data_IF_386382155173
#
_entry.id   IF_386382155173
#
_cell.length_a   1.000
_cell.length_b   1.000
_cell.length_c   1.000
_cell.angle_alpha   90.00
_cell.angle_beta   90.00
_cell.angle_gamma   90.00
#
_symmetry.space_group_name_H-M   'P 1'
#
loop_
_entity.id
_entity.type
_entity.pdbx_description
1 polymer ?
#
# COMPACT_ATOMS: atom_id res chain seq x y z
N UNK A 1 89.02 -47.11 -36.89
CA UNK A 1 88.62 -47.66 -35.54
C UNK A 1 87.44 -47.30 -34.94
N UNK A 2 86.87 -48.11 -34.12
CA UNK A 2 86.14 -47.80 -32.58
C UNK A 2 85.05 -46.69 -32.93
N UNK A 3 83.63 -47.40 -32.99
CA UNK A 3 82.48 -46.63 -32.57
C UNK A 3 82.46 -46.67 -31.01
N UNK A 4 81.41 -45.30 -30.94
CA UNK A 4 80.68 -45.65 -29.71
C UNK A 4 78.66 -45.68 -30.22
N UNK A 5 77.80 -45.97 -29.95
CA UNK A 5 77.35 -46.65 -28.97
C UNK A 5 77.22 -45.98 -27.47
N UNK A 6 76.09 -46.05 -27.09
CA UNK A 6 74.93 -46.20 -26.79
C UNK A 6 73.88 -44.76 -26.03
N UNK A 7 72.86 -45.09 -26.14
CA UNK A 7 71.44 -45.63 -26.09
C UNK A 7 70.09 -45.16 -26.19
N UNK A 8 69.13 -45.95 -26.37
CA UNK A 8 67.66 -45.17 -26.25
C UNK A 8 67.08 -46.09 -25.34
N UNK A 9 66.16 -45.51 -24.55
CA UNK A 9 65.82 -46.67 -23.32
C UNK A 9 64.14 -46.20 -23.43
N UNK A 10 64.01 -47.64 -23.89
CA UNK A 10 62.27 -48.00 -24.30
C UNK A 10 61.96 -48.43 -23.34
N UNK A 11 60.75 -48.09 -22.03
CA UNK A 11 60.21 -48.34 -21.33
C UNK A 11 58.86 -48.72 -21.50
N UNK A 12 58.61 -50.22 -21.51
CA UNK A 12 57.27 -50.83 -21.81
C UNK A 12 56.60 -51.31 -20.72
N UNK A 13 55.47 -50.25 -20.24
CA UNK A 13 54.60 -50.08 -19.37
C UNK A 13 53.23 -51.13 -19.75
N UNK A 14 53.51 -52.51 -18.72
CA UNK A 14 52.41 -53.55 -19.13
C UNK A 14 52.14 -53.34 -17.55
N UNK A 15 50.94 -52.62 -18.23
CA UNK A 15 49.63 -52.58 -17.25
C UNK A 15 48.49 -53.81 -16.89
N UNK A 16 49.42 -54.06 -15.81
CA UNK A 16 47.99 -55.48 -15.27
C UNK A 16 46.43 -54.84 -15.01
N UNK A 17 45.52 -55.23 -15.06
CA UNK A 17 44.15 -54.69 -14.88
C UNK A 17 44.23 -55.68 -13.41
N UNK A 18 44.19 -54.51 -12.10
CA UNK A 18 43.74 -55.21 -11.05
C UNK A 18 41.98 -54.81 -11.21
N UNK A 19 41.76 -56.26 -11.02
CA UNK A 19 40.17 -56.70 -10.81
C UNK A 19 39.87 -55.95 -9.37
N UNK A 20 39.30 -55.11 -9.88
CA UNK A 20 38.62 -54.01 -8.35
C UNK A 20 37.10 -55.24 -8.20
N UNK A 21 37.35 -55.46 -6.83
CA UNK A 21 35.73 -56.26 -6.09
C UNK A 21 34.82 -54.62 -5.82
N UNK A 22 33.95 -54.76 -7.11
CA UNK A 22 32.54 -53.81 -6.60
C UNK A 22 31.80 -54.61 -5.77
N UNK A 23 31.93 -53.56 -5.04
CA UNK A 23 31.15 -53.68 -3.40
C UNK A 23 29.23 -53.84 -3.76
N UNK A 24 29.03 -54.41 -4.30
CA UNK A 24 27.24 -55.05 -4.65
C UNK A 24 26.47 -54.79 -3.69
N UNK A 25 25.71 -53.68 -3.68
CA UNK A 25 24.29 -53.07 -3.17
C UNK A 25 23.52 -53.89 -3.30
N UNK A 26 22.68 -55.29 -2.02
CA UNK A 26 21.79 -56.28 -3.13
C UNK A 26 20.59 -56.32 -1.80
N UNK A 27 19.58 -55.76 -2.11
CA UNK A 27 17.76 -56.11 -1.36
C UNK A 27 16.79 -57.08 -2.15
N UNK A 28 16.41 -57.73 -1.33
CA UNK A 28 14.99 -58.09 -1.90
C UNK A 28 13.82 -57.27 -1.52
N UNK A 29 13.03 -56.92 -2.14
CA UNK A 29 11.91 -56.09 -2.75
C UNK A 29 10.65 -56.62 -2.51
N UNK A 30 9.56 -56.45 -2.42
CA UNK A 30 8.08 -56.78 -2.39
C UNK A 30 7.43 -55.76 -2.94
N UNK A 31 6.30 -55.51 -3.47
CA UNK A 31 5.32 -54.79 -4.05
C UNK A 31 4.58 -53.93 -3.82
N UNK A 32 4.53 -54.71 -2.23
CA UNK A 32 3.83 -54.21 -0.93
C UNK A 32 4.44 -53.37 -0.35
N UNK A 33 5.58 -53.14 -0.16
CA UNK A 33 6.84 -52.82 1.02
C UNK A 33 6.38 -51.38 0.50
N UNK A 34 6.79 -50.44 1.83
CA UNK A 34 7.00 -49.26 1.77
C UNK A 34 8.60 -48.72 1.54
N UNK A 35 8.34 -47.24 1.16
CA UNK A 35 10.37 -46.93 1.04
C UNK A 35 10.62 -46.84 2.56
N UNK A 36 9.69 -46.25 3.35
CA UNK A 36 10.37 -46.15 4.81
C UNK A 36 11.02 -47.90 4.87
N UNK A 37 10.03 -48.75 4.72
CA UNK A 37 10.53 -50.41 5.67
C UNK A 37 11.69 -50.88 4.70
N UNK A 38 12.17 -50.02 2.98
CA UNK A 38 13.18 -50.74 2.44
C UNK A 38 14.05 -49.83 2.89
N UNK A 39 14.05 -48.44 3.34
CA UNK A 39 14.60 -47.50 3.83
C UNK A 39 15.45 -48.33 5.43
N UNK A 40 14.47 -48.33 6.13
CA UNK A 40 15.07 -49.03 7.26
C UNK A 40 16.00 -50.25 7.14
N UNK A 41 15.75 -50.80 6.29
CA UNK A 41 16.54 -52.39 5.43
C UNK A 41 17.65 -52.37 5.21
N UNK A 42 18.29 -50.73 4.78
CA UNK A 42 19.32 -50.37 3.80
C UNK A 42 19.95 -50.18 4.52
N UNK A 43 19.71 -48.81 5.84
CA UNK A 43 19.99 -48.67 6.90
C UNK A 43 21.29 -49.28 8.03
N UNK A 44 20.07 -50.46 8.44
CA UNK A 44 20.42 -51.17 9.56
C UNK A 44 21.49 -52.29 8.53
N UNK A 45 21.36 -52.87 7.33
CA UNK A 45 22.70 -53.75 6.54
C UNK A 45 23.99 -53.14 6.40
N UNK A 46 23.69 -51.23 5.91
CA UNK A 46 24.88 -50.85 4.82
C UNK A 46 25.83 -49.72 6.28
N UNK A 47 25.13 -50.03 7.78
CA UNK A 47 25.47 -49.03 8.33
C UNK A 47 25.66 -47.58 7.82
N UNK A 48 24.40 -47.06 6.97
CA UNK A 48 24.70 -45.41 6.57
C UNK A 48 23.00 -44.84 7.35
N UNK A 49 23.15 -43.89 6.94
CA UNK A 49 22.14 -42.97 7.34
C UNK A 49 22.00 -42.68 6.21
N UNK A 50 20.20 -42.41 5.79
CA UNK A 50 19.18 -41.93 4.56
C UNK A 50 18.45 -41.24 4.97
N UNK A 51 18.28 -39.59 4.90
CA UNK A 51 17.52 -38.95 4.98
C UNK A 51 16.42 -38.70 3.82
N UNK A 52 15.25 -38.52 4.22
CA UNK A 52 14.22 -38.22 2.94
C UNK A 52 12.91 -37.53 4.01
N UNK A 53 12.36 -36.60 2.85
CA UNK A 53 10.91 -36.15 2.62
C UNK A 53 9.76 -37.06 3.56
N UNK A 54 8.78 -36.54 4.56
CA UNK A 54 7.96 -37.30 5.06
C UNK A 54 6.93 -38.28 4.22
N UNK A 55 6.52 -37.57 3.17
CA UNK A 55 5.94 -37.90 1.84
C UNK A 55 6.57 -38.79 1.21
N UNK A 56 7.41 -39.03 1.31
CA UNK A 56 8.03 -40.55 0.25
C UNK A 56 7.86 -41.77 0.72
N UNK A 57 7.78 -41.61 2.52
CA UNK A 57 7.53 -42.79 3.24
C UNK A 57 6.72 -43.81 2.71
N UNK A 58 5.80 -43.20 2.14
CA UNK A 58 4.56 -44.67 1.46
C UNK A 58 4.86 -45.14 0.40
N UNK A 59 5.73 -44.68 -0.19
CA UNK A 59 5.67 -44.69 -2.10
C UNK A 59 6.38 -46.08 -1.92
N UNK A 60 5.34 -46.75 -3.05
CA UNK A 60 5.91 -48.66 -3.04
C UNK A 60 6.38 -48.25 -4.39
N UNK A 61 7.79 -49.37 -4.17
CA UNK A 61 8.36 -50.10 -5.29
C UNK A 61 7.67 -50.18 -7.20
N UNK A 62 8.09 -49.83 -7.89
CA UNK A 62 7.58 -50.40 -9.31
C UNK A 62 8.11 -51.96 -9.70
N UNK A 63 9.56 -52.31 -8.87
CA UNK A 63 10.09 -53.57 -9.37
C UNK A 63 10.09 -54.39 -8.02
N UNK A 64 9.95 -56.01 -7.94
CA UNK A 64 9.56 -56.58 -7.22
C UNK A 64 10.91 -58.15 -7.29
N UNK A 65 11.78 -58.70 -6.28
CA UNK A 65 12.45 -59.47 -6.20
C UNK A 65 13.77 -59.04 -5.57
N UNK A 66 14.83 -59.93 -6.30
CA UNK A 66 15.85 -59.45 -5.79
C UNK A 66 16.61 -58.13 -6.65
N UNK A 67 16.81 -57.33 -6.31
CA UNK A 67 17.64 -55.91 -7.12
C UNK A 67 18.91 -55.52 -6.63
N UNK A 68 19.82 -55.41 -7.42
CA UNK A 68 21.44 -55.30 -7.12
C UNK A 68 21.29 -54.04 -7.77
N UNK A 69 22.57 -53.16 -7.28
CA UNK A 69 23.17 -51.85 -7.93
C UNK A 69 24.65 -51.69 -7.24
N UNK A 70 25.80 -51.53 -7.88
CA UNK A 70 27.23 -51.26 -7.76
C UNK A 70 27.39 -49.47 -7.04
N UNK A 71 26.32 -48.81 -6.35
CA UNK A 71 25.88 -47.62 -5.59
C UNK A 71 24.28 -47.82 -5.04
N UNK A 72 24.09 -47.02 -4.06
CA UNK A 72 23.11 -46.55 -3.54
C UNK A 72 22.60 -45.67 -4.64
N UNK A 73 22.75 -44.98 -5.46
CA UNK A 73 22.20 -44.44 -6.16
C UNK A 73 21.11 -45.56 -7.23
N UNK A 74 22.25 -45.87 -8.06
CA UNK A 74 21.50 -47.44 -8.62
C UNK A 74 20.90 -48.12 -8.26
N UNK A 75 20.98 -48.65 -6.88
CA UNK A 75 20.11 -49.46 -6.42
C UNK A 75 18.60 -48.77 -6.29
N UNK A 76 18.56 -47.37 -5.57
CA UNK A 76 17.26 -46.58 -5.75
C UNK A 76 16.95 -46.29 -6.70
N UNK A 77 17.61 -46.48 -7.78
CA UNK A 77 17.03 -46.13 -9.52
C UNK A 77 16.39 -47.19 -9.75
N UNK A 78 16.91 -49.12 -9.37
CA UNK A 78 16.34 -50.02 -9.84
C UNK A 78 15.23 -50.03 -9.28
N UNK A 79 15.47 -49.71 -7.67
CA UNK A 79 13.82 -49.72 -6.91
C UNK A 79 12.66 -49.20 -7.40
N UNK A 80 13.28 -47.68 -7.77
CA UNK A 80 12.41 -46.61 -7.71
C UNK A 80 12.57 -45.51 -9.36
N UNK A 81 12.23 -46.44 -10.65
CA UNK A 81 12.85 -46.10 -11.67
C UNK A 81 12.42 -44.74 -11.74
N UNK A 82 13.39 -43.67 -12.19
CA UNK A 82 13.03 -42.16 -12.11
C UNK A 82 12.46 -41.33 -11.71
N UNK A 83 11.50 -41.98 -10.79
CA UNK A 83 11.26 -41.12 -9.30
C UNK A 83 12.06 -40.35 -8.06
N UNK A 84 12.90 -41.52 -8.03
CA UNK A 84 13.99 -40.40 -7.09
C UNK A 84 15.22 -40.21 -7.62
N UNK A 85 15.83 -39.20 -6.45
CA UNK A 85 17.07 -38.81 -6.81
C UNK A 85 18.32 -39.23 -5.23
N UNK A 86 19.43 -39.70 -5.57
CA UNK A 86 20.16 -39.84 -3.98
C UNK A 86 21.16 -38.61 -4.17
N UNK A 87 21.24 -38.16 -3.27
CA UNK A 87 22.63 -36.75 -2.69
C UNK A 87 23.01 -37.51 -1.96
N UNK A 88 24.36 -38.08 -2.22
CA UNK A 88 25.63 -38.64 -1.42
C UNK A 88 26.07 -36.91 -0.55
N UNK A 89 25.71 -36.96 1.13
CA UNK A 89 26.32 -35.68 1.90
C UNK A 89 27.65 -35.72 2.56
N UNK A 90 27.89 -36.56 2.75
CA UNK A 90 29.13 -37.69 3.26
C UNK A 90 29.39 -39.18 2.95
N UNK A 91 30.57 -39.42 3.44
CA UNK A 91 30.74 -41.46 3.32
C UNK A 91 29.36 -42.02 3.84
N UNK A 92 28.63 -41.59 4.69
CA UNK A 92 27.99 -42.67 5.18
C UNK A 92 26.88 -42.03 5.04
N UNK A 93 26.44 -40.71 4.44
CA UNK A 93 25.48 -40.25 4.85
C UNK A 93 24.43 -39.51 3.17
N UNK A 94 23.41 -40.25 3.19
CA UNK A 94 23.07 -39.58 1.98
C UNK A 94 21.35 -38.93 2.54
N UNK A 95 20.59 -38.31 0.98
CA UNK A 95 19.67 -37.31 0.69
C UNK A 95 19.08 -38.26 0.07
N UNK A 96 17.61 -38.51 0.20
CA UNK A 96 16.43 -39.26 -0.93
C UNK A 96 16.14 -37.67 -0.92
N UNK A 97 15.62 -37.60 -2.64
CA UNK A 97 14.71 -36.69 -2.68
C UNK A 97 14.02 -36.86 -4.15
N UNK A 98 12.47 -36.65 -4.16
CA UNK A 98 12.28 -36.32 -5.66
C UNK A 98 13.10 -35.88 -7.03
N UNK A 99 12.89 -36.71 -7.84
CA UNK A 99 14.26 -36.42 -9.12
C UNK A 99 13.09 -35.05 -9.73
N UNK A 100 14.01 -34.56 -9.68
CA UNK A 100 13.15 -32.83 -9.91
C UNK A 100 14.25 -32.85 -11.15
N UNK A 101 12.90 -33.12 -12.53
CA UNK A 101 13.30 -32.82 -13.69
C UNK A 101 14.01 -32.00 -14.10
N UNK A 102 15.39 -31.82 -14.77
CA UNK A 102 16.31 -30.62 -14.88
C UNK A 102 16.41 -30.31 -16.13
N UNK A 103 15.29 -29.28 -16.38
CA UNK A 103 15.38 -28.75 -18.37
C UNK A 103 16.57 -28.12 -18.86
N UNK A 104 17.42 -28.74 -18.54
CA UNK A 104 18.44 -28.62 -19.75
C UNK A 104 18.18 -28.94 -21.31
N UNK A 105 17.21 -28.37 -21.55
CA UNK A 105 16.89 -28.18 -23.41
C UNK A 105 15.51 -27.66 -23.49
N UNK A 106 16.41 -26.20 -24.83
CA UNK A 106 15.40 -25.23 -25.20
C UNK A 106 14.73 -26.29 -26.46
N UNK A 107 13.35 -27.17 -26.48
CA UNK A 107 12.69 -27.51 -27.12
C UNK A 107 10.96 -27.47 -26.93
N UNK A 108 10.49 -26.94 -27.31
CA UNK A 108 8.83 -26.32 -27.77
C UNK A 108 8.17 -25.56 -26.31
N UNK A 109 8.32 -24.27 -26.94
CA UNK A 109 7.57 -23.50 -25.90
C UNK A 109 6.63 -22.17 -26.81
N UNK A 110 5.47 -22.19 -26.97
CA UNK A 110 5.07 -20.93 -27.36
C UNK A 110 4.73 -19.60 -27.10
N UNK A 111 5.76 -18.18 -27.06
CA UNK A 111 5.53 -17.08 -27.21
C UNK A 111 4.53 -16.62 -26.86
N UNK A 112 3.66 -16.33 -25.93
CA UNK A 112 2.50 -15.56 -26.03
C UNK A 112 2.45 -14.24 -25.98
N UNK A 113 2.30 -13.40 -26.94
CA UNK A 113 2.30 -11.78 -26.19
C UNK A 113 1.45 -11.11 -26.95
N UNK A 114 0.89 -10.30 -26.10
CA UNK A 114 -0.15 -9.36 -26.37
C UNK A 114 -0.79 -8.33 -25.58
N UNK A 115 -1.94 -7.65 -25.52
CA UNK A 115 -2.61 -6.68 -24.50
C UNK A 115 -3.76 -6.56 -23.79
N UNK A 116 -3.75 -6.29 -22.79
CA UNK A 116 -4.72 -5.90 -21.65
C UNK A 116 -5.49 -5.40 -21.69
N UNK A 117 -6.90 -4.85 -22.26
CA UNK A 117 -7.81 -3.86 -22.59
C UNK A 117 -9.24 -4.06 -21.74
N UNK A 118 -10.07 -2.64 -21.28
CA UNK A 118 -11.12 -2.90 -20.86
C UNK A 118 -12.48 -2.79 -21.94
N UNK A 119 -13.41 -3.05 -21.65
CA UNK A 119 -14.27 -2.68 -22.57
C UNK A 119 -14.41 -1.03 -23.17
N UNK A 120 -13.83 -0.17 -22.67
CA UNK A 120 -13.80 0.74 -23.28
C UNK A 120 -13.05 1.26 -24.09
N UNK A 121 -12.03 0.09 -24.22
CA UNK A 121 -10.70 0.15 -25.10
C UNK A 121 -9.26 0.55 -24.40
N UNK A 122 -9.62 0.71 -22.79
CA UNK A 122 -8.18 1.29 -22.03
C UNK A 122 -7.20 0.29 -21.66
N UNK A 123 -6.16 0.60 -22.07
CA UNK A 123 -5.04 -0.46 -21.46
C UNK A 123 -5.22 -0.76 -19.84
N UNK A 124 -5.19 -1.93 -19.67
CA UNK A 124 -5.23 -2.64 -17.90
C UNK A 124 -3.55 -2.97 -17.54
N UNK A 125 -3.22 -2.57 -16.99
CA UNK A 125 -1.83 -2.12 -16.06
C UNK A 125 -1.65 -3.65 -15.05
N UNK A 126 -0.44 -3.92 -14.75
CA UNK A 126 -0.48 -4.68 -13.37
C UNK A 126 -1.57 -6.15 -13.57
N UNK A 127 -2.42 -6.23 -14.67
CA UNK A 127 -2.90 -8.21 -14.68
C UNK A 127 -1.43 -8.91 -14.28
N UNK A 128 -2.30 -9.65 -13.89
CA UNK A 128 -1.76 -11.19 -13.50
C UNK A 128 -2.05 -12.37 -14.18
N UNK A 129 -1.01 -12.89 -14.96
CA UNK A 129 -1.42 -13.69 -16.19
C UNK A 129 -0.65 -14.95 -15.83
N UNK A 130 -1.39 -16.12 -16.21
CA UNK A 130 -0.48 -17.25 -15.32
C UNK A 130 -1.69 -18.63 -15.95
N UNK A 131 -0.58 -19.74 -16.06
CA UNK A 131 -0.93 -20.88 -16.40
C UNK A 131 -0.52 -21.70 -15.00
N UNK A 132 -1.11 -22.62 -14.41
CA UNK A 132 -1.50 -23.46 -13.28
C UNK A 132 0.20 -23.98 -13.11
N UNK A 133 0.44 -23.82 -12.30
CA UNK A 133 2.05 -24.55 -11.92
C UNK A 133 2.80 -24.01 -12.99
N UNK A 134 2.79 -22.97 -13.44
CA UNK A 134 3.94 -21.89 -14.19
C UNK A 134 3.80 -20.55 -13.17
N UNK A 135 5.35 -19.59 -13.34
CA UNK A 135 5.47 -18.94 -13.11
C UNK A 135 4.50 -17.55 -13.79
N UNK A 136 3.95 -16.72 -12.81
CA UNK A 136 3.06 -15.78 -13.14
C UNK A 136 3.77 -14.76 -14.30
N UNK A 137 3.47 -13.92 -15.45
CA UNK A 137 3.71 -13.20 -15.53
C UNK A 137 3.01 -11.55 -15.47
N UNK A 138 3.30 -10.15 -15.70
CA UNK A 138 2.40 -8.98 -15.12
C UNK A 138 2.63 -8.06 -16.57
N UNK A 139 1.15 -7.51 -16.25
CA UNK A 139 1.30 -6.56 -17.82
C UNK A 139 2.12 -5.21 -17.24
N UNK A 140 2.48 -4.74 -18.46
CA UNK A 140 2.87 -3.21 -18.20
C UNK A 140 2.02 -2.01 -18.12
N UNK A 141 2.84 -1.03 -18.05
CA UNK A 141 1.86 0.25 -18.07
C UNK A 141 1.06 0.61 -19.33
N UNK A 142 1.35 0.03 -20.56
CA UNK A 142 0.64 -0.31 -21.58
C UNK A 142 -0.33 -1.26 -21.61
N UNK A 143 -0.46 -2.12 -20.65
CA UNK A 143 -1.38 -3.48 -20.72
C UNK A 143 -0.66 -4.77 -21.23
N UNK A 144 0.78 -4.39 -21.95
CA UNK A 144 1.45 -5.44 -22.56
C UNK A 144 2.21 -6.70 -21.84
N UNK A 145 1.88 -7.68 -22.19
CA UNK A 145 2.45 -9.04 -21.75
C UNK A 145 3.44 -10.06 -22.41
N UNK A 146 4.09 -10.77 -22.29
CA UNK A 146 4.40 -11.48 -22.82
C UNK A 146 5.11 -12.93 -21.68
N UNK A 147 3.97 -14.36 -21.89
CA UNK A 147 3.92 -15.23 -21.46
C UNK A 147 5.17 -16.33 -22.28
N UNK A 148 5.56 -17.71 -21.86
CA UNK A 148 6.21 -18.45 -21.90
C UNK A 148 5.39 -19.86 -21.74
N UNK A 149 4.42 -20.56 -22.98
CA UNK A 149 3.82 -21.37 -22.92
C UNK A 149 4.50 -22.76 -22.73
N UNK A 150 4.97 -23.71 -22.25
CA UNK A 150 5.48 -25.26 -22.35
C UNK A 150 4.29 -25.92 -23.56
N UNK A 151 4.95 -26.75 -24.16
CA UNK A 151 4.15 -27.23 -25.55
C UNK A 151 3.23 -28.81 -24.39
N UNK A 152 3.94 -29.26 -23.12
CA UNK A 152 2.73 -29.55 -22.56
C UNK A 152 1.92 -29.39 -22.08
N UNK A 153 1.51 -27.70 -22.01
CA UNK A 153 0.39 -27.13 -21.26
C UNK A 153 -0.55 -26.30 -22.29
N UNK A 154 0.07 -26.61 -23.79
CA UNK A 154 -0.41 -25.85 -24.64
C UNK A 154 -2.06 -26.19 -25.19
N UNK A 155 -2.57 -27.32 -24.21
CA UNK A 155 -4.05 -27.55 -24.00
C UNK A 155 -4.69 -27.11 -22.59
N UNK A 156 -4.10 -26.61 -22.25
CA UNK A 156 -4.74 -25.81 -21.01
C UNK A 156 -4.75 -23.99 -20.78
N UNK A 157 -5.82 -23.96 -19.86
CA UNK A 157 -6.36 -22.23 -19.27
C UNK A 157 -4.93 -21.57 -19.09
N UNK A 158 -4.51 -20.40 -19.57
CA UNK A 158 -3.91 -19.31 -19.16
C UNK A 158 -5.42 -18.41 -18.78
N UNK A 159 -5.09 -17.89 -17.46
CA UNK A 159 -5.69 -16.90 -16.90
C UNK A 159 -5.22 -15.60 -16.79
N UNK A 160 -6.10 -14.41 -16.52
CA UNK A 160 -6.04 -13.38 -16.64
C UNK A 160 -6.84 -12.84 -15.15
N UNK A 161 -6.58 -11.90 -14.33
CA UNK A 161 -6.41 -11.65 -13.05
C UNK A 161 -6.38 -10.17 -12.88
N UNK A 162 -6.83 -9.36 -12.38
CA UNK A 162 -6.94 -7.95 -11.80
C UNK A 162 -7.74 -7.49 -11.10
N UNK A 163 -7.61 -6.50 -10.20
CA UNK A 163 -8.33 -5.71 -9.50
C UNK A 163 -9.42 -5.23 -9.57
N UNK A 164 -10.86 -5.38 -9.96
CA UNK A 164 -12.16 -4.92 -10.17
C UNK A 164 -12.37 -5.22 -11.15
N UNK A 165 -11.71 -6.38 -12.04
CA UNK A 165 -12.35 -6.90 -13.49
C UNK A 165 -12.49 -8.52 -13.35
N UNK A 166 -13.60 -8.63 -13.88
CA UNK A 166 -13.81 -10.22 -13.52
C UNK A 166 -12.64 -11.33 -14.18
N UNK A 167 -12.18 -11.76 -13.48
CA UNK A 167 -11.48 -13.03 -14.37
C UNK A 167 -11.71 -13.92 -15.09
N UNK A 168 -10.98 -13.71 -16.37
CA UNK A 168 -11.13 -14.45 -17.49
C UNK A 168 -9.74 -15.41 -17.85
N UNK A 169 -10.76 -16.64 -18.31
CA UNK A 169 -9.75 -17.47 -18.59
C UNK A 169 -9.77 -18.02 -20.55
N UNK A 170 -8.42 -18.00 -21.30
CA UNK A 170 -8.54 -18.72 -22.90
C UNK A 170 -7.33 -19.43 -22.80
N UNK A 171 -7.73 -20.61 -23.37
CA UNK A 171 -6.69 -21.49 -24.44
C UNK A 171 -5.83 -20.64 -25.14
N UNK A 172 -4.45 -21.31 -24.60
CA UNK A 172 -3.05 -20.79 -26.02
C UNK A 172 -3.66 -20.53 -27.46
N UNK A 173 -4.32 -21.52 -27.97
CA UNK A 173 -4.62 -21.59 -29.27
C UNK A 173 -5.78 -19.94 -29.63
N UNK A 174 -6.34 -19.47 -28.90
CA UNK A 174 -7.60 -18.38 -28.29
C UNK A 174 -6.64 -16.83 -28.54
N UNK A 175 -5.34 -17.09 -28.03
CA UNK A 175 -4.46 -16.13 -28.09
C UNK A 175 -3.22 -15.75 -29.52
N UNK A 176 -3.37 -15.24 -30.59
CA UNK A 176 -2.77 -15.28 -31.15
C UNK A 176 -1.22 -14.45 -31.12
N UNK A 177 -0.92 -14.01 -31.88
CA UNK A 177 1.15 -13.19 -31.67
C UNK A 177 0.39 -11.97 -31.26
N UNK A 178 -0.54 -10.85 -31.23
CA UNK A 178 -0.83 -9.88 -30.93
C UNK A 178 -2.65 -9.31 -30.63
N UNK A 179 -3.06 -10.39 -29.66
CA UNK A 179 -4.57 -10.29 -29.38
C UNK A 179 -4.91 -9.10 -28.30
N UNK A 180 -5.97 -8.17 -28.36
CA UNK A 180 -6.29 -7.04 -27.07
C UNK A 180 -7.11 -8.73 -26.84
N UNK A 181 -6.95 -8.75 -25.52
CA UNK A 181 -7.73 -9.33 -24.22
C UNK A 181 -8.59 -8.44 -23.39
N UNK A 182 -9.73 -8.67 -23.95
CA UNK A 182 -10.66 -7.49 -23.10
C UNK A 182 -10.96 -7.91 -21.95
N UNK A 183 -11.46 -7.53 -20.99
CA UNK A 183 -11.70 -7.59 -19.77
C UNK A 183 -13.05 -7.04 -19.31
N UNK A 184 -13.62 -7.59 -19.04
CA UNK A 184 -15.09 -7.14 -18.15
C UNK A 184 -15.02 -6.33 -17.04
N UNK A 185 -15.18 -4.90 -16.54
CA UNK A 185 -15.17 -4.25 -15.53
C UNK A 185 -16.43 -4.85 -14.83
N UNK A 186 -15.37 -5.63 -13.47
CA UNK A 186 -16.25 -5.71 -12.16
C UNK A 186 -16.43 -5.35 -10.73
N UNK A 187 -16.56 -3.69 -11.04
CA UNK A 187 -16.73 -2.71 -9.60
C UNK A 187 -16.80 -2.93 -8.35
N UNK A 188 -15.82 -3.36 -7.47
CA UNK A 188 -15.94 -4.06 -6.74
C UNK A 188 -16.53 -3.10 -5.44
N UNK A 189 -17.57 -3.99 -5.29
CA UNK A 189 -18.47 -3.18 -4.28
C UNK A 189 -18.07 -3.94 -2.88
N UNK A 190 -16.90 -3.25 -2.32
CA UNK A 190 -16.69 -3.16 -0.56
C UNK A 190 -17.61 -3.07 -0.58
N UNK A 191 -17.76 -4.05 0.50
CA UNK A 191 -19.06 -3.91 1.70
C UNK A 191 -18.76 -3.17 2.75
N UNK A 192 -19.71 -1.91 2.77
CA UNK A 192 -18.96 -0.82 3.74
C UNK A 192 -18.86 -1.29 5.12
N UNK A 193 -17.58 -1.47 5.35
CA UNK A 193 -16.87 -1.51 6.71
C UNK A 193 -17.20 -0.52 6.73
N UNK A 194 -18.79 0.23 8.09
CA UNK A 194 -18.31 0.96 8.94
C UNK A 194 -17.31 1.07 9.92
N UNK A 195 -16.37 1.41 9.45
CA UNK A 195 -15.07 1.71 9.89
C UNK A 195 -15.89 2.93 11.04
N UNK A 196 -16.08 2.43 12.75
CA UNK A 196 -16.48 3.89 13.22
C UNK A 196 -15.03 4.49 14.11
N UNK A 197 -14.32 4.55 12.79
CA UNK A 197 -13.39 5.91 13.20
C UNK A 197 -14.50 6.80 13.53
N UNK A 198 -15.04 7.10 14.46
CA UNK A 198 -14.69 8.39 15.00
C UNK A 198 -13.74 9.53 14.06
N UNK A 199 -13.68 9.63 12.72
CA UNK A 199 -12.12 10.08 12.32
C UNK A 199 -12.41 11.97 12.56
N UNK A 200 -11.01 12.03 13.35
CA UNK A 200 -11.28 13.39 14.41
C UNK A 200 -11.60 14.33 13.41
N UNK A 201 -12.16 15.34 14.06
CA UNK A 201 -12.35 16.54 13.31
C UNK A 201 -11.84 17.21 12.10
N UNK A 202 -10.80 17.40 12.34
CA UNK A 202 -9.50 17.98 11.53
C UNK A 202 -8.49 16.93 11.37
N UNK A 203 -8.45 16.35 10.17
CA UNK A 203 -7.55 15.71 9.10
C UNK A 203 -5.90 16.90 9.38
N UNK A 204 -5.16 16.99 9.99
CA UNK A 204 -3.87 17.26 9.83
C UNK A 204 -3.34 17.17 9.49
N UNK A 205 -3.23 17.46 7.97
CA UNK A 205 -2.11 16.36 6.71
C UNK A 205 -0.67 17.87 7.34
N UNK A 206 0.39 17.80 7.77
CA UNK A 206 1.31 18.03 7.91
C UNK A 206 1.82 18.03 6.33
N UNK A 207 1.99 18.97 5.68
CA UNK A 207 3.29 19.23 4.95
C UNK A 207 3.90 21.05 4.79
N UNK A 208 5.27 20.26 4.98
CA UNK A 208 5.98 21.90 4.47
C UNK A 208 6.25 23.05 6.11
N UNK A 209 5.76 22.39 7.04
CA UNK A 209 5.12 23.31 7.88
C UNK A 209 4.51 23.51 8.36
N UNK A 210 3.19 23.55 7.16
CA UNK A 210 1.96 23.92 7.52
C UNK A 210 0.93 22.86 8.26
N UNK A 211 -0.42 23.26 8.23
CA UNK A 211 -1.51 22.10 8.59
C UNK A 211 -2.65 22.65 8.31
N UNK A 212 -3.20 21.50 7.34
CA UNK A 212 -4.18 21.83 6.18
C UNK A 212 -5.29 21.33 7.45
N UNK A 213 -6.24 22.20 7.70
CA UNK A 213 -7.87 22.05 8.44
C UNK A 213 -8.84 21.98 7.79
N UNK A 214 -9.63 21.12 7.42
CA UNK A 214 -10.79 20.84 6.50
C UNK A 214 -11.23 21.15 7.82
N UNK A 215 -13.04 21.94 7.41
CA UNK A 215 -14.29 22.41 8.34
C UNK A 215 -15.17 21.23 7.27
N UNK A 216 -15.49 20.37 8.17
CA UNK A 216 -16.42 19.99 8.13
C UNK A 216 -17.84 20.24 8.63
N UNK A 217 -18.50 19.85 7.52
CA UNK A 217 -20.17 20.53 7.50
C UNK A 217 -20.66 19.30 8.73
N UNK A 218 -21.41 20.14 9.87
CA UNK A 218 -21.63 19.69 11.35
C UNK A 218 -20.27 18.94 11.86
N UNK A 219 -20.14 19.06 12.99
CA UNK A 219 -19.96 18.70 14.02
C UNK A 219 -18.12 17.97 14.54
N UNK A 220 -17.47 18.79 13.94
CA UNK A 220 -15.93 18.20 14.08
C UNK A 220 -15.61 18.38 16.10
N UNK A 221 -15.25 19.22 16.28
CA UNK A 221 -14.94 19.66 17.52
C UNK A 221 -15.73 20.35 18.37
N UNK A 222 -17.01 19.61 18.61
CA UNK A 222 -17.94 19.52 19.67
C UNK A 222 -17.61 18.88 20.62
N UNK A 223 -16.50 19.46 21.96
CA UNK A 223 -16.22 19.37 22.67
C UNK A 223 -17.22 20.13 24.02
N UNK A 224 -17.58 21.22 23.43
CA UNK A 224 -18.21 22.56 24.08
C UNK A 224 -19.79 22.52 22.86
N UNK A 225 -20.81 22.35 23.52
CA UNK A 225 -22.07 23.00 22.86
C UNK A 225 -21.64 24.23 22.46
N UNK A 226 -21.52 25.25 23.27
CA UNK A 226 -21.44 26.40 23.50
C UNK A 226 -20.31 27.23 22.26
N UNK A 227 -19.24 26.17 21.33
CA UNK A 227 -18.46 26.62 20.80
C UNK A 227 -18.32 25.74 19.88
N UNK A 228 -19.18 24.67 19.34
CA UNK A 228 -19.29 23.85 18.48
C UNK A 228 -19.51 24.02 16.98
N UNK A 229 -19.68 25.50 16.73
CA UNK A 229 -19.97 26.07 15.44
C UNK A 229 -18.98 27.23 15.39
N UNK A 230 -17.76 27.71 15.90
CA UNK A 230 -16.76 28.31 15.97
C UNK A 230 -15.78 27.51 15.82
N UNK A 231 -15.15 28.21 14.58
CA UNK A 231 -13.66 27.34 13.59
C UNK A 231 -12.25 28.22 14.38
N UNK A 232 -12.43 29.15 14.60
CA UNK A 232 -11.40 29.96 15.81
C UNK A 232 -11.09 29.37 16.91
N UNK A 233 -12.13 29.23 17.43
CA UNK A 233 -11.95 28.51 18.54
C UNK A 233 -12.00 26.74 18.46
N UNK A 234 -12.13 25.98 17.51
CA UNK A 234 -11.47 24.98 17.19
C UNK A 234 -10.01 25.12 16.30
N UNK A 235 -9.44 26.18 15.89
CA UNK A 235 -8.27 26.35 15.52
C UNK A 235 -7.09 26.48 17.09
N UNK A 236 -7.63 27.06 18.07
CA UNK A 236 -7.16 27.29 19.28
C UNK A 236 -7.27 26.08 20.14
N UNK A 237 -7.90 24.96 20.03
CA UNK A 237 -7.77 23.69 20.52
C UNK A 237 -6.74 23.02 19.62
N UNK A 238 -5.69 23.38 18.75
CA UNK A 238 -4.59 22.33 18.49
C UNK A 238 -3.62 22.74 19.10
N UNK A 239 -2.52 22.27 19.57
CA UNK A 239 -0.92 22.06 19.90
C UNK A 239 -0.33 23.28 19.22
N UNK A 240 -0.02 24.34 19.84
CA UNK A 240 1.35 25.32 19.92
C UNK A 240 0.20 26.31 19.54
N UNK A 241 -1.14 26.66 19.43
CA UNK A 241 -2.21 27.66 19.77
C UNK A 241 -2.65 27.94 20.97
N UNK A 242 -2.90 29.25 20.94
CA UNK A 242 -3.33 29.81 22.68
C UNK A 242 -4.21 30.74 22.23
N UNK A 243 -4.92 31.53 23.26
CA UNK A 243 -5.68 33.31 23.57
C UNK A 243 -5.39 33.44 24.90
N UNK A 244 -5.52 34.22 25.48
CA UNK A 244 -5.35 35.07 26.63
C UNK A 244 -6.55 34.51 27.68
N UNK A 245 -7.80 34.07 27.88
CA UNK A 245 -8.53 33.15 28.08
C UNK A 245 -9.65 32.49 27.00
N UNK A 246 -10.43 31.78 27.92
CA UNK A 246 -11.73 30.94 27.00
C UNK A 246 -12.45 32.29 26.45
N UNK A 247 -12.59 33.02 27.04
CA UNK A 247 -13.70 34.04 26.42
C UNK A 247 -12.87 35.22 25.31
N UNK A 248 -11.80 34.70 24.79
CA UNK A 248 -10.84 35.64 24.23
C UNK A 248 -10.91 34.76 22.37
N UNK A 249 -11.24 34.82 21.53
CA UNK A 249 -11.07 34.55 20.02
C UNK A 249 -9.87 34.58 19.34
N UNK A 250 -9.59 35.61 19.66
CA UNK A 250 -7.85 35.90 19.35
C UNK A 250 -6.84 34.83 18.85
N UNK A 251 -5.87 34.52 18.03
CA UNK A 251 -4.58 33.55 18.16
C UNK A 251 -3.53 34.34 18.44
N UNK A 252 -2.94 33.57 19.07
CA UNK A 252 -1.26 33.26 19.67
C UNK A 252 -0.88 32.10 19.19
N UNK A 253 0.24 32.45 18.29
CA UNK A 253 0.60 31.10 17.60
C UNK A 253 2.07 31.07 18.25
N UNK A 254 2.83 30.27 19.04
CA UNK A 254 3.50 29.84 19.89
C UNK A 254 4.30 30.56 20.99
N UNK A 255 3.28 31.37 21.43
CA UNK A 255 3.81 32.17 22.32
C UNK A 255 4.05 33.58 21.80
N UNK A 256 3.53 33.83 20.44
CA UNK A 256 3.49 35.20 20.19
C UNK A 256 2.39 36.27 20.23
N UNK A 257 2.21 37.47 20.37
CA UNK A 257 1.26 38.05 20.63
C UNK A 257 -0.17 37.61 19.45
N UNK A 258 -1.51 38.54 19.90
CA UNK A 258 -2.34 38.45 19.25
C UNK A 258 -2.66 39.44 17.79
N UNK A 259 -1.79 40.36 17.47
CA UNK A 259 -1.46 40.78 16.89
C UNK A 259 -0.21 40.71 15.73
N UNK A 260 0.54 39.87 16.21
CA UNK A 260 1.47 39.12 15.38
C UNK A 260 1.31 38.48 14.58
N UNK A 261 0.14 37.38 14.72
CA UNK A 261 -0.42 36.66 13.92
C UNK A 261 -1.49 37.24 12.48
N UNK A 262 -1.63 36.88 11.37
CA UNK A 262 -1.85 36.94 10.52
C UNK A 262 -3.39 36.51 10.14
N UNK A 263 -4.16 36.75 9.98
CA UNK A 263 -5.42 36.28 9.43
C UNK A 263 -5.87 36.30 8.33
N UNK A 264 -6.00 35.51 6.97
CA UNK A 264 -6.92 35.95 5.47
C UNK A 264 -8.13 35.12 5.14
N UNK A 265 -8.69 36.09 4.89
CA UNK A 265 -9.79 34.97 4.25
C UNK A 265 -9.90 35.82 2.43
N UNK A 266 -9.56 34.14 1.87
CA UNK A 266 -9.31 34.26 0.47
C UNK A 266 -8.05 35.30 0.03
N UNK A 267 -7.15 35.32 0.98
CA UNK A 267 -5.93 36.24 0.47
C UNK A 267 -6.09 37.65 1.64
N UNK A 268 -7.34 38.35 1.84
CA UNK A 268 -7.58 39.81 2.36
C UNK A 268 -7.33 39.24 3.42
N UNK A 269 -6.22 40.43 4.26
CA UNK A 269 -6.38 40.34 5.85
C UNK A 269 -7.71 40.85 6.63
N UNK A 270 -8.11 40.00 7.44
CA UNK A 270 -8.94 39.85 8.34
C UNK A 270 -8.29 40.76 9.28
N UNK A 271 -8.82 41.52 9.95
CA UNK A 271 -8.31 42.51 11.13
C UNK A 271 -9.57 42.26 12.50
N UNK A 272 -9.67 42.43 13.42
CA UNK A 272 -10.42 41.90 14.72
C UNK A 272 -11.41 40.88 14.12
N UNK A 273 -10.89 39.71 14.13
CA UNK A 273 -11.59 38.47 14.09
C UNK A 273 -12.79 38.03 15.27
N UNK A 274 -12.88 39.06 16.30
CA UNK A 274 -13.49 38.91 17.90
C UNK A 274 -14.78 39.70 17.55
N UNK A 275 -15.44 39.02 18.28
CA UNK A 275 -17.03 39.81 18.13
C UNK A 275 -17.38 39.55 19.72
N UNK A 276 -18.37 40.12 20.28
CA UNK A 276 -19.16 40.16 21.65
C UNK A 276 -17.82 40.50 22.63
N UNK A 277 -17.18 41.30 22.95
CA UNK A 277 -16.28 41.38 23.77
C UNK A 277 -14.97 40.52 23.99
N UNK A 278 -14.51 40.13 22.78
CA UNK A 278 -13.95 39.21 22.11
C UNK A 278 -14.25 37.69 22.31
N UNK A 279 -15.42 37.11 22.40
CA UNK A 279 -15.95 35.54 22.82
C UNK A 279 -15.97 34.57 22.06
N UNK A 280 -16.58 35.41 20.78
CA UNK A 280 -16.52 34.87 19.61
C UNK A 280 -16.01 34.85 18.01
N UNK A 281 -15.84 34.35 17.51
CA UNK A 281 -15.06 34.73 15.74
C UNK A 281 -15.85 35.43 15.03
N UNK A 282 -16.01 36.59 14.56
CA UNK A 282 -16.88 37.48 13.51
C UNK A 282 -16.43 36.53 12.35
N UNK A 283 -15.70 35.87 12.00
CA UNK A 283 -15.56 34.82 10.79
C UNK A 283 -16.91 33.45 10.85
N UNK A 284 -17.98 33.22 10.52
CA UNK A 284 -18.96 32.62 10.29
C UNK A 284 -18.56 31.32 9.41
N UNK A 285 -18.15 30.17 10.52
CA UNK A 285 -17.96 29.19 10.17
C UNK A 285 -18.54 28.18 8.82
N UNK A 286 -19.36 28.33 8.55
CA UNK A 286 -20.24 27.58 7.24
C UNK A 286 -20.23 28.85 6.35
N UNK A 287 -19.29 29.39 6.30
CA UNK A 287 -18.80 30.29 5.12
C UNK A 287 -17.16 29.46 4.18
N UNK A 288 -16.87 29.22 5.39
CA UNK A 288 -14.94 28.33 4.65
C UNK A 288 -15.06 27.25 4.52
N UNK A 289 -14.71 26.43 3.88
CA UNK A 289 -14.49 25.35 3.49
C UNK A 289 -13.12 24.95 4.26
N UNK A 290 -11.94 25.55 3.75
CA UNK A 290 -10.58 25.23 4.56
C UNK A 290 -9.83 26.20 5.16
N UNK A 291 -9.36 26.07 5.97
CA UNK A 291 -8.27 26.54 6.49
C UNK A 291 -6.84 26.06 6.70
N UNK A 292 -5.86 26.64 6.77
CA UNK A 292 -4.61 26.61 6.43
C UNK A 292 -3.73 27.26 7.49
N UNK A 293 -3.02 26.56 8.41
CA UNK A 293 -2.33 26.81 9.42
C UNK A 293 -0.93 26.64 9.75
N UNK A 294 -0.10 28.08 9.42
CA UNK A 294 1.36 28.09 9.30
C UNK A 294 1.82 28.36 10.53
N UNK A 295 2.41 27.41 11.24
CA UNK A 295 3.47 27.46 12.75
C UNK A 295 4.59 27.77 12.54
N UNK A 296 5.41 27.12 11.56
CA UNK A 296 6.72 27.35 11.32
C UNK A 296 7.47 28.11 10.11
N UNK A 297 6.82 27.39 8.87
CA UNK A 297 7.52 28.30 7.85
C UNK A 297 6.48 29.04 7.16
N UNK A 298 6.29 30.51 7.37
CA UNK A 298 5.80 31.35 7.16
C UNK A 298 6.15 31.51 5.45
N UNK A 299 5.17 31.51 4.34
CA UNK A 299 5.79 31.98 2.79
C UNK A 299 5.95 33.31 3.00
N UNK A 300 7.29 33.32 2.06
CA UNK A 300 7.71 35.25 2.24
C UNK A 300 7.01 36.31 1.42
N UNK A 301 5.76 35.72 0.66
CA UNK A 301 4.90 36.51 0.27
C UNK A 301 3.97 36.87 1.74
N UNK A 302 3.80 36.51 3.10
CA UNK A 302 3.03 37.28 4.19
C UNK A 302 4.13 37.52 4.89
N UNK A 303 5.60 38.26 4.32
CA UNK A 303 6.04 38.79 5.74
C UNK A 303 5.46 40.06 6.88
N UNK A 304 6.03 40.28 7.32
CA UNK A 304 5.74 41.44 8.28
C UNK A 304 5.27 40.89 9.66
N UNK A 305 5.08 39.82 9.73
CA UNK A 305 4.07 38.59 10.98
C UNK A 305 5.03 37.76 11.52
N UNK A 306 5.42 37.53 12.81
CA UNK A 306 6.39 36.86 13.88
C UNK A 306 5.46 35.54 14.46
N UNK A 307 3.93 35.88 14.51
CA UNK A 307 3.44 34.81 15.15
C UNK A 307 3.10 33.41 14.05
N UNK A 308 2.21 34.10 13.53
CA UNK A 308 1.69 32.44 12.33
C UNK A 308 0.72 33.36 11.36
N UNK A 309 0.17 32.22 10.66
CA UNK A 309 -1.13 32.67 9.58
C UNK A 309 -1.71 31.83 9.33
N UNK A 310 -3.42 32.09 9.55
CA UNK A 310 -4.21 31.49 9.11
C UNK A 310 -4.89 31.91 8.30
N UNK A 311 -4.35 31.04 6.96
CA UNK A 311 -5.46 31.51 5.63
C UNK A 311 -6.77 30.85 5.39
N UNK A 312 -8.22 31.20 5.51
CA UNK A 312 -9.35 31.23 5.47
C UNK A 312 -9.53 31.01 3.97
N UNK A 313 -10.04 29.60 3.65
CA UNK A 313 -10.70 29.92 1.95
C UNK A 313 -11.72 29.15 1.73
N UNK A 314 -13.04 30.41 1.52
CA UNK A 314 -14.40 30.23 1.77
C UNK A 314 -14.75 29.35 0.79
N UNK A 315 -15.98 28.93 0.45
CA UNK A 315 -16.67 27.76 0.26
C UNK A 315 -16.81 27.79 -1.17
N UNK A 316 -16.11 26.74 -2.38
CA UNK A 316 -16.56 27.29 -3.93
C UNK A 316 -17.79 27.32 -4.76
N UNK A 317 -18.09 28.08 -5.69
CA UNK A 317 -19.19 27.95 -6.21
C UNK A 317 -19.90 27.05 -6.41
N UNK A 318 -21.14 27.36 -5.69
CA UNK A 318 -22.30 26.49 -5.56
C UNK A 318 -22.95 26.23 -7.04
N UNK A 319 -23.42 25.03 -7.40
CA UNK A 319 -23.76 24.68 -8.61
C UNK A 319 -25.23 24.30 -8.15
N UNK A 320 -25.66 24.01 -7.09
CA UNK A 320 -27.19 24.14 -6.55
C UNK A 320 -27.61 24.76 -5.65
N UNK A 321 -28.41 25.59 -5.01
CA UNK A 321 -28.86 25.94 -3.92
C UNK A 321 -28.79 25.47 -2.66
N UNK A 322 -27.49 25.67 -1.56
CA UNK A 322 -27.58 25.34 -0.32
C UNK A 322 -27.67 25.78 0.84
N UNK A 323 -27.63 25.96 1.89
CA UNK A 323 -27.67 26.56 2.57
C UNK A 323 -27.57 26.17 4.70
N UNK A 324 -26.84 26.76 5.45
CA UNK A 324 -27.40 26.00 6.80
C UNK A 324 -27.83 27.32 7.41
N UNK A 325 -28.42 26.95 8.77
CA UNK A 325 -28.69 28.11 9.60
C UNK A 325 -28.75 26.92 11.14
N UNK A 326 -28.03 27.98 12.25
CA UNK A 326 -27.98 27.72 13.40
C UNK A 326 -28.06 28.24 14.59
N UNK A 327 -28.58 27.84 15.33
CA UNK A 327 -29.11 28.67 16.26
C UNK A 327 -28.48 28.23 18.02
N UNK A 328 -27.90 29.03 18.38
CA UNK A 328 -27.11 28.59 19.62
C UNK A 328 -27.57 29.12 20.76
N UNK A 329 -27.62 29.21 22.14
CA UNK A 329 -27.15 29.47 23.31
C UNK A 329 -27.59 31.12 22.70
N UNK A 330 -26.20 31.35 22.63
CA UNK A 330 -25.75 32.96 22.41
C UNK A 330 -25.00 33.42 21.11
N UNK A 331 -25.68 32.74 20.14
CA UNK A 331 -25.64 33.25 18.95
C UNK A 331 -26.41 33.02 18.02
N UNK A 332 -26.52 33.12 16.39
CA UNK A 332 -27.40 32.87 15.35
C UNK A 332 -27.01 32.97 14.03
N UNK A 333 -26.88 32.08 13.51
CA UNK A 333 -25.75 32.01 12.24
C UNK A 333 -26.68 31.71 10.80
N UNK A 334 -26.60 32.16 10.04
CA UNK A 334 -27.22 31.74 8.19
C UNK A 334 -26.37 31.54 7.55
N UNK A 335 -26.08 30.80 6.59
CA UNK A 335 -25.45 31.11 4.79
C UNK A 335 -26.36 30.12 4.31
N UNK A 336 -25.99 30.97 2.84
CA UNK A 336 -26.69 30.41 1.58
C UNK A 336 -26.10 30.61 0.21
N UNK A 337 -26.06 29.73 0.16
CA UNK A 337 -25.05 29.46 -1.22
C UNK A 337 -26.01 29.21 -2.60
N UNK A 338 -26.03 30.14 -3.59
CA UNK A 338 -26.73 29.96 -4.70
C UNK A 338 -26.11 30.31 -5.78
N UNK A 339 -26.33 29.31 -6.96
CA UNK A 339 -26.33 30.03 -8.57
C UNK A 339 -27.09 31.15 -9.10
N UNK A 340 -27.32 32.32 -9.25
CA UNK A 340 -28.10 33.18 -9.86
C UNK A 340 -28.37 32.91 -11.50
N UNK A 341 -27.01 32.42 -11.79
CA UNK A 341 -27.06 31.96 -13.45
C UNK A 341 -25.84 31.03 -13.70
N UNK A 342 -26.00 30.83 -14.77
CA UNK A 342 -25.03 29.74 -15.25
C UNK A 342 -23.50 30.39 -14.90
N UNK A 343 -23.19 31.40 -14.55
CA UNK A 343 -21.62 31.89 -14.62
C UNK A 343 -21.65 33.28 -13.54
N UNK A 344 -22.72 32.87 -12.82
CA UNK A 344 -22.90 34.18 -11.53
C UNK A 344 -23.62 33.16 -10.02
N UNK A 345 -23.01 33.00 -8.95
CA UNK A 345 -23.22 32.60 -8.24
C UNK A 345 -23.20 33.75 -6.70
N UNK A 346 -23.97 33.52 -5.63
CA UNK A 346 -23.74 34.47 -4.59
C UNK A 346 -23.71 33.86 -3.38
N UNK A 347 -22.40 33.58 -2.94
CA UNK A 347 -22.61 33.07 -1.17
C UNK A 347 -22.48 34.23 -0.14
N UNK A 348 -23.58 33.96 0.56
CA UNK A 348 -24.01 34.84 1.46
C UNK A 348 -24.26 34.15 3.07
N UNK A 349 -23.21 35.01 3.64
CA UNK A 349 -22.93 34.68 5.26
C UNK A 349 -23.78 35.93 6.09
N UNK A 350 -24.27 35.69 7.49
CA UNK A 350 -24.58 36.45 8.36
C UNK A 350 -25.11 35.71 10.16
N UNK A 351 -24.36 36.51 10.65
CA UNK A 351 -23.66 36.43 12.14
C UNK A 351 -24.45 36.47 12.91
N UNK A 352 -25.11 36.84 13.95
CA UNK A 352 -25.35 37.73 15.01
C UNK A 352 -25.41 36.70 16.85
N UNK A 353 -25.45 37.71 17.18
CA UNK A 353 -25.17 37.63 19.25
C UNK A 353 -26.58 38.49 19.73
N UNK A 354 -27.21 37.24 20.79
CA UNK A 354 -28.53 37.82 21.11
C UNK A 354 -28.35 38.94 22.08
N UNK A 355 -27.00 39.10 22.70
CA UNK A 355 -26.73 39.89 23.51
C UNK A 355 -26.50 41.32 22.98
N UNK A 356 -25.64 41.27 21.29
CA UNK A 356 -24.95 42.70 21.03
C UNK A 356 -26.40 42.76 19.83
N UNK A 357 -27.52 42.15 20.35
CA UNK A 357 -28.23 42.81 19.20
C UNK A 357 -29.49 43.70 20.65
N UNK A 358 -29.23 42.92 22.19
CA UNK A 358 -29.93 43.69 23.00
C UNK A 358 -29.56 45.22 23.27
N UNK A 359 -27.91 45.58 22.61
CA UNK A 359 -26.73 46.37 23.13
C UNK A 359 -27.55 47.74 21.93
N UNK A 360 -27.61 47.30 20.95
CA UNK A 360 -28.24 48.42 20.00
C UNK A 360 -29.08 48.98 20.29
N UNK A 361 -29.95 49.03 21.17
CA UNK A 361 -31.18 49.98 21.84
C UNK A 361 -30.37 50.37 23.25
N UNK A 362 -29.30 49.93 23.79
CA UNK A 362 -28.65 51.08 24.87
C UNK A 362 -27.19 51.41 24.50
N UNK A 363 -27.29 51.98 23.35
CA UNK A 363 -26.17 53.14 22.78
C UNK A 363 -26.03 54.33 24.02
N UNK A 364 -25.68 54.38 24.90
CA UNK A 364 -25.36 55.87 25.53
C UNK A 364 -24.03 56.19 24.68
N UNK A 365 -24.15 57.24 23.92
CA UNK A 365 -23.51 58.29 22.75
C UNK A 365 -22.38 58.82 23.61
N UNK A 366 -22.52 58.93 24.93
CA UNK A 366 -21.42 59.48 26.39
C UNK A 366 -20.13 58.85 26.89
N UNK A 367 -20.11 57.48 26.68
CA UNK A 367 -18.55 56.85 27.40
C UNK A 367 -17.56 57.27 26.12
N UNK A 368 -16.56 58.20 26.52
CA UNK A 368 -15.51 58.23 25.61
C UNK A 368 -14.73 57.13 25.35
N UNK A 369 -14.54 56.39 24.76
CA UNK A 369 -13.32 55.55 24.80
C UNK A 369 -11.96 56.17 24.85
N UNK A 370 -11.63 55.87 25.81
CA UNK A 370 -9.87 56.64 26.58
C UNK A 370 -9.10 55.21 27.37
N UNK A 371 -9.87 54.17 27.85
CA UNK A 371 -8.98 53.59 28.56
C UNK A 371 -7.87 52.61 27.82
N UNK A 372 -7.94 52.49 26.48
CA UNK A 372 -6.89 51.98 25.41
C UNK A 372 -5.75 52.27 25.39
N UNK A 373 -5.35 53.61 26.12
CA UNK A 373 -4.11 54.55 25.53
C UNK A 373 -3.47 54.51 26.76
N UNK A 374 -3.95 54.07 28.06
CA UNK A 374 -3.44 53.93 29.57
C UNK A 374 -1.90 53.14 29.81
N UNK A 375 -2.10 51.82 29.32
CA UNK A 375 -1.18 50.94 29.85
C UNK A 375 0.02 50.65 29.62
N UNK A 376 0.54 51.27 27.87
CA UNK A 376 1.81 50.95 27.19
C UNK A 376 3.12 52.20 27.95
N UNK A 377 2.92 52.61 28.59
CA UNK A 377 4.14 53.58 29.66
C UNK A 377 4.19 53.76 30.73
N UNK A 378 4.21 52.44 31.28
CA UNK A 378 4.88 52.17 32.71
C UNK A 378 6.04 51.07 32.81
N UNK A 379 7.52 51.74 32.64
CA UNK A 379 8.34 51.10 33.10
C UNK A 379 8.37 49.57 33.12
#
# INVERSE_FOLDING_TARGET
MQKPFLLTLFIFFISGNLIAQSDHWTIEVSANDQLKAIIDLICSRQNVLIAYPAELAQLNPEESGQIVGSSLQELVSNIFPGQLEVKKLDNSKYLLRDKKISYSNYQGGMSLNGQVADLSGKMIPDVVIFQDGENPVISNANGEFSLQVPATKINQSIYFQSLGYVAMSKLPREIGETPVITLTDQPLQLQTITVIEKLPPIRTIAHEGNLKIKNRENGGFAFSPLYASDFIKQVQMLPGIQADDDLDARLKIRGSEANESLILLDGIPVYRTDHFYGIFSSANSNYFSEGTLYKNALPAQYGGRTGGLLSLSSSESATKWHGSAELDLLTASLTLFTPVSSKITWNLGARTSYLNAAELNSFDLTQPQSDFYRNNFRS
#
